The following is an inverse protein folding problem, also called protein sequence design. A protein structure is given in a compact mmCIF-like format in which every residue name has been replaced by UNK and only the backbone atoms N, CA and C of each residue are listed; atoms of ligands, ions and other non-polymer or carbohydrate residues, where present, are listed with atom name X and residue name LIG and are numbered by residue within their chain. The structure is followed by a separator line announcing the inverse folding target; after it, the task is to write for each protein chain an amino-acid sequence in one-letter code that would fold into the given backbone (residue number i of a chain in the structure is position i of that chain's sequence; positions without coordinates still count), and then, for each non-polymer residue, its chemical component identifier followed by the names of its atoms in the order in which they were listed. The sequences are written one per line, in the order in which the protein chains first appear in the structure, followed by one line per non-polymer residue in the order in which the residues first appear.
data_IF_577784966743
#
_entry.id   IF_577784966743
#
_cell.length_a   1.000
_cell.length_b   1.000
_cell.length_c   1.000
_cell.angle_alpha   90.00
_cell.angle_beta   90.00
_cell.angle_gamma   90.00
#
_symmetry.space_group_name_H-M   'P 1'
#
loop_
_entity.id
_entity.type
_entity.pdbx_description
1 polymer ?
#
# COMPACT_ATOMS: atom_id res chain seq x y z
N UNK A 1 -15.12 -7.03 -2.24
CA UNK A 1 -13.37 -6.85 -2.09
C UNK A 1 -13.36 -6.68 -0.99
N UNK A 2 -12.36 -7.37 -0.59
CA UNK A 2 -11.47 -7.08 0.85
C UNK A 2 -10.06 -6.69 0.39
N UNK A 3 -9.33 -5.55 0.46
CA UNK A 3 -7.94 -5.03 0.13
C UNK A 3 -7.25 -5.02 1.64
N UNK A 4 -6.32 -6.33 1.94
CA UNK A 4 -6.07 -6.07 3.00
C UNK A 4 -4.07 -5.79 2.94
N UNK A 5 -3.52 -5.25 3.94
CA UNK A 5 -2.17 -4.60 4.21
C UNK A 5 -1.62 -4.77 5.47
N UNK A 6 -0.56 -5.30 5.85
CA UNK A 6 0.32 -5.05 7.10
C UNK A 6 1.12 -4.26 6.86
N UNK A 7 1.23 -3.35 8.05
CA UNK A 7 2.31 -2.18 8.56
C UNK A 7 2.49 -2.15 9.81
N UNK A 8 4.36 -2.82 9.74
CA UNK A 8 4.82 -2.46 10.75
C UNK A 8 5.25 -1.05 11.38
N UNK A 9 4.71 -0.52 12.63
CA UNK A 9 5.00 0.63 12.94
C UNK A 9 6.29 0.81 13.85
N UNK A 10 7.01 2.21 13.66
CA UNK A 10 8.07 2.52 13.72
C UNK A 10 8.06 3.53 14.42
N UNK A 11 8.97 4.22 15.53
CA UNK A 11 9.42 5.52 16.13
C UNK A 11 9.66 6.41 14.96
N UNK A 12 9.00 6.92 14.90
CA UNK A 12 9.07 8.28 14.13
C UNK A 12 10.43 9.34 14.66
N UNK A 13 11.20 9.84 13.78
CA UNK A 13 12.04 10.60 13.99
C UNK A 13 11.48 11.88 14.95
N UNK A 14 12.02 12.15 16.24
CA UNK A 14 12.12 12.95 16.82
C UNK A 14 10.85 12.49 17.61
N UNK A 15 9.97 11.90 17.93
CA UNK A 15 8.79 11.11 18.80
C UNK A 15 9.62 10.10 19.63
N UNK A 16 8.68 10.21 20.85
CA UNK A 16 8.65 8.89 21.87
C UNK A 16 7.46 7.94 21.16
N UNK A 17 7.97 6.58 21.55
CA UNK A 17 7.32 5.49 21.86
C UNK A 17 5.77 5.75 21.92
N UNK A 18 5.60 6.49 22.92
CA UNK A 18 4.29 7.02 23.64
C UNK A 18 3.43 7.70 22.46
N UNK A 19 4.10 8.86 22.40
CA UNK A 19 3.37 9.79 20.96
C UNK A 19 3.00 8.87 19.79
N UNK A 20 4.29 8.06 19.50
CA UNK A 20 3.81 6.92 18.37
C UNK A 20 2.37 6.34 18.52
N UNK A 21 2.53 6.17 19.45
CA UNK A 21 1.45 4.95 19.71
C UNK A 21 0.17 5.81 19.90
N UNK A 22 -0.23 6.52 20.68
CA UNK A 22 -1.23 7.58 21.16
C UNK A 22 -1.35 8.27 19.62
N UNK A 23 -0.26 8.93 18.19
CA UNK A 23 -0.99 9.43 17.25
C UNK A 23 -1.63 8.27 16.29
N UNK A 24 -1.17 7.00 16.39
CA UNK A 24 -1.71 5.92 16.07
C UNK A 24 -3.42 5.35 16.28
N UNK A 25 -3.46 5.30 17.54
CA UNK A 25 -4.34 4.89 17.86
C UNK A 25 -5.77 6.00 18.33
N UNK A 26 -5.53 7.18 18.35
CA UNK A 26 -5.97 8.48 18.12
C UNK A 26 -6.09 8.65 16.76
N UNK A 27 -5.46 8.39 15.65
CA UNK A 27 -5.97 8.29 14.18
C UNK A 27 -7.29 7.50 13.86
N UNK A 28 -6.34 6.12 14.18
CA UNK A 28 -7.76 5.17 14.09
C UNK A 28 -9.09 5.31 14.90
N UNK A 29 -8.93 6.12 16.14
CA UNK A 29 -10.37 5.84 16.74
C UNK A 29 -10.74 7.41 17.04
N UNK A 30 -10.68 7.63 15.70
CA UNK A 30 -11.22 9.15 15.74
C UNK A 30 -12.79 9.23 15.58
N UNK A 31 -13.38 10.03 16.10
CA UNK A 31 -14.94 10.01 16.34
C UNK A 31 -15.91 10.47 15.08
N UNK A 32 -15.23 11.77 14.49
CA UNK A 32 -16.11 11.72 13.06
C UNK A 32 -15.82 10.67 12.22
N UNK A 33 -14.92 9.89 11.63
CA UNK A 33 -15.16 8.54 10.95
C UNK A 33 -15.40 7.01 11.54
N UNK A 34 -15.39 7.31 12.92
CA UNK A 34 -15.88 5.92 13.64
C UNK A 34 -17.32 6.07 14.03
N UNK A 35 -18.07 7.25 13.75
CA UNK A 35 -20.10 7.44 14.34
C UNK A 35 -19.07 7.23 15.91
N UNK A 36 -18.72 8.66 16.68
CA UNK A 36 -18.35 8.56 17.97
C UNK A 36 -18.02 7.43 18.53
N UNK A 37 -17.33 6.48 17.76
CA UNK A 37 -16.62 5.36 18.41
C UNK A 37 -17.83 4.27 18.54
N UNK A 38 -19.21 3.88 18.24
CA UNK A 38 -19.65 3.33 18.04
C UNK A 38 -19.15 2.05 17.20
N UNK A 39 -18.27 2.60 16.35
CA UNK A 39 -17.68 1.21 15.32
C UNK A 39 -16.08 0.60 15.91
N UNK A 40 -16.07 0.42 17.12
CA UNK A 40 -14.46 0.37 18.03
C UNK A 40 -14.91 -0.70 18.45
N UNK A 41 -13.87 -1.81 18.08
CA UNK A 41 -13.57 -2.59 19.38
C UNK A 41 -12.23 -3.26 19.60
N UNK A 42 -12.08 -4.08 21.03
CA UNK A 42 -10.91 -4.23 21.57
C UNK A 42 -11.05 -5.41 21.69
N UNK A 43 -9.83 -6.30 22.33
CA UNK A 43 -9.46 -7.40 22.94
C UNK A 43 -8.13 -7.30 23.63
N UNK A 44 -8.84 -7.87 25.17
CA UNK A 44 -8.06 -7.61 26.17
C UNK A 44 -6.93 -5.83 25.98
N UNK A 45 -7.87 -5.09 26.03
CA UNK A 45 -7.41 -3.34 26.29
C UNK A 45 -8.58 -2.92 25.91
N UNK A 46 -8.76 -1.66 26.96
CA UNK A 46 -9.71 -0.79 26.77
C UNK A 46 -9.42 0.51 25.47
N UNK A 47 -10.11 0.53 24.64
CA UNK A 47 -9.89 1.31 23.69
C UNK A 47 -9.50 2.71 23.58
N UNK A 48 -9.64 3.35 24.95
CA UNK A 48 -8.81 4.71 25.41
C UNK A 48 -7.44 4.66 25.59
N UNK A 49 -7.47 3.60 26.61
CA UNK A 49 -5.99 3.66 27.00
C UNK A 49 -5.39 2.71 25.85
N UNK A 50 -5.47 2.42 24.81
CA UNK A 50 -4.53 0.94 24.46
C UNK A 50 -3.30 1.22 24.18
N UNK A 51 -2.94 2.60 24.19
CA UNK A 51 -1.31 3.09 23.70
C UNK A 51 -0.49 3.24 25.00
N UNK A 52 -1.62 3.63 26.14
CA UNK A 52 -0.36 3.12 27.12
C UNK A 52 -0.75 1.95 27.93
N UNK A 53 -1.24 0.74 27.15
CA UNK A 53 -1.33 0.03 27.88
C UNK A 53 -0.33 -0.95 26.45
N UNK A 54 -0.27 -0.89 25.84
CA UNK A 54 0.82 -1.44 24.84
C UNK A 54 2.23 -0.62 25.18
N UNK A 55 2.30 0.42 25.50
CA UNK A 55 3.81 1.16 25.98
C UNK A 55 4.03 0.25 27.23
N UNK A 56 3.20 -0.09 28.70
CA UNK A 56 2.89 -0.64 29.54
C UNK A 56 3.99 -2.28 29.39
N UNK A 57 2.68 -2.97 28.76
CA UNK A 57 3.57 -4.32 28.47
C UNK A 57 4.84 -4.10 27.86
N UNK A 58 5.23 -3.40 26.65
CA UNK A 58 6.36 -3.34 26.36
C UNK A 58 7.68 -2.82 27.25
N UNK A 59 7.02 -2.02 28.61
CA UNK A 59 8.13 -1.95 29.36
C UNK A 59 8.17 -3.01 30.31
N UNK A 60 6.98 -4.21 30.57
CA UNK A 60 7.34 -5.32 31.32
C UNK A 60 8.06 -6.16 30.22
N UNK A 61 7.95 -6.34 29.02
CA UNK A 61 8.79 -7.47 28.62
C UNK A 61 10.35 -7.26 28.56
N UNK A 62 10.73 -5.58 28.86
CA UNK A 62 12.06 -5.32 28.38
C UNK A 62 12.57 -5.58 29.88
N UNK A 63 11.78 -5.40 30.74
CA UNK A 63 11.90 -5.72 32.50
C UNK A 63 11.96 -7.06 32.60
N UNK A 64 11.19 -7.99 32.01
CA UNK A 64 11.32 -9.49 32.10
C UNK A 64 12.27 -10.26 30.94
N UNK A 65 12.57 -10.26 30.20
CA UNK A 65 13.26 -10.03 28.82
C UNK A 65 14.80 -9.73 29.22
N UNK A 66 15.24 -8.48 29.60
CA UNK A 66 16.58 -7.78 29.48
C UNK A 66 16.68 -7.57 28.35
N UNK A 67 15.70 -7.13 26.97
CA UNK A 67 15.78 -7.07 25.96
C UNK A 67 15.30 -5.79 25.26
N UNK A 68 16.72 -4.83 24.58
CA UNK A 68 15.97 -3.76 24.05
C UNK A 68 16.31 -3.85 22.80
N UNK A 69 15.63 -3.68 21.44
CA UNK A 69 16.20 -3.03 20.24
C UNK A 69 16.30 -1.90 19.67
N UNK A 70 17.52 -1.61 18.97
CA UNK A 70 17.53 -0.26 18.65
C UNK A 70 16.48 0.09 17.52
N UNK A 71 16.28 -0.71 16.57
CA UNK A 71 14.88 -0.13 15.56
C UNK A 71 13.59 -0.94 15.95
N UNK A 72 13.16 -1.11 17.08
CA UNK A 72 11.88 -1.76 17.73
C UNK A 72 10.53 -1.30 16.52
N UNK A 73 9.83 -2.50 16.36
CA UNK A 73 8.26 -2.17 16.23
C UNK A 73 7.52 -2.09 17.69
N UNK A 74 6.95 -1.11 17.62
CA UNK A 74 6.70 -0.51 18.88
C UNK A 74 4.79 -1.24 18.54
N UNK A 75 4.16 -1.34 17.13
CA UNK A 75 2.85 -2.17 16.81
C UNK A 75 2.98 -2.26 15.71
N UNK A 76 1.53 -3.32 14.86
CA UNK A 76 1.65 -3.55 13.98
C UNK A 76 0.09 -3.08 13.74
N UNK A 77 -0.16 -2.61 12.11
CA UNK A 77 -1.03 -2.34 11.59
C UNK A 77 -1.75 -2.91 10.41
N UNK A 78 -2.91 -3.66 11.08
CA UNK A 78 -3.69 -4.31 9.48
C UNK A 78 -4.66 -3.57 8.90
N UNK A 79 -4.13 -3.26 7.60
CA UNK A 79 -6.05 -2.00 7.52
C UNK A 79 -6.08 -3.10 5.89
N UNK A 80 -7.68 -2.94 6.08
CA UNK A 80 -8.77 -4.29 5.46
C UNK A 80 -9.72 -3.05 4.52
N UNK A 81 -10.01 -2.89 3.73
CA UNK A 81 -10.94 -2.03 2.47
C UNK A 81 -12.09 -3.14 2.07
N UNK A 82 -13.12 -2.89 2.09
CA UNK A 82 -14.32 -3.31 1.29
C UNK A 82 -14.74 -2.71 0.17
N UNK A 83 -15.27 -3.41 -0.68
CA UNK A 83 -15.99 -3.04 -1.74
C UNK A 83 -17.32 -2.22 -1.32
N UNK A 84 -17.14 -0.49 -1.75
CA UNK A 84 -18.55 -0.21 -1.90
C UNK A 84 -19.58 -0.72 -1.74
N UNK A 85 -20.89 -0.59 -1.01
CA UNK A 85 -21.80 -1.21 -0.58
C UNK A 85 -22.25 -2.57 -0.25
N UNK A 86 -20.90 -3.22 -0.14
CA UNK A 86 -21.34 -4.93 0.13
C UNK A 86 -21.30 -5.28 1.14
N UNK A 87 -20.73 -4.33 2.44
CA UNK A 87 -20.98 -5.11 4.23
C UNK A 87 -21.57 -3.21 4.71
N UNK A 88 -21.66 -3.59 5.60
CA UNK A 88 -22.41 -3.15 6.82
C UNK A 88 -21.45 -2.55 7.68
N UNK A 89 -21.36 -1.27 8.45
CA UNK A 89 -20.14 -1.04 9.56
C UNK A 89 -19.93 -1.77 10.10
N UNK A 90 -20.92 -2.21 11.36
CA UNK A 90 -21.28 -3.21 12.12
C UNK A 90 -20.70 -4.73 11.81
N UNK A 91 -20.53 -5.01 10.85
CA UNK A 91 -20.02 -6.49 9.93
C UNK A 91 -18.85 -6.14 9.54
N UNK A 92 -18.28 -5.60 9.13
CA UNK A 92 -16.97 -4.81 9.07
C UNK A 92 -15.82 -5.14 9.90
N UNK A 93 -16.90 -4.36 11.30
CA UNK A 93 -16.25 -4.28 12.60
C UNK A 93 -15.84 -5.80 12.81
N UNK A 94 -16.92 -6.55 12.63
CA UNK A 94 -16.97 -7.96 13.50
C UNK A 94 -15.56 -8.90 12.49
N UNK A 95 -15.47 -8.82 11.03
CA UNK A 95 -14.81 -9.37 9.87
C UNK A 95 -13.16 -8.99 10.58
N UNK A 96 -13.45 -7.55 11.13
CA UNK A 96 -12.15 -7.22 11.26
C UNK A 96 -11.75 -7.52 12.72
N UNK A 97 -12.48 -7.77 13.82
CA UNK A 97 -12.69 -8.45 14.77
C UNK A 97 -11.99 -10.03 15.09
N UNK A 98 -12.72 -10.44 13.84
CA UNK A 98 -12.26 -12.11 13.41
C UNK A 98 -10.88 -12.04 12.92
N UNK A 99 -10.50 -11.36 11.61
CA UNK A 99 -9.61 -11.54 11.20
C UNK A 99 -8.32 -11.22 12.10
N UNK A 100 -8.21 -10.03 12.84
CA UNK A 100 -7.31 -10.09 14.68
C UNK A 100 -7.19 -11.08 15.09
N UNK A 101 -8.20 -11.59 15.68
CA UNK A 101 -7.93 -12.85 16.60
C UNK A 101 -7.53 -13.79 16.30
N UNK A 102 -7.61 -14.08 15.16
CA UNK A 102 -7.28 -15.69 14.35
C UNK A 102 -6.08 -14.96 13.71
N UNK A 103 -5.25 -13.92 13.62
CA UNK A 103 -4.11 -13.30 12.89
C UNK A 103 -2.57 -13.17 14.48
N UNK A 104 -3.21 -13.02 16.05
CA UNK A 104 -2.86 -12.86 16.64
C UNK A 104 -2.88 -14.12 17.80
N UNK A 105 -3.65 -14.93 17.13
CA UNK A 105 -3.99 -16.01 18.31
C UNK A 105 -4.64 -15.89 19.44
N UNK A 106 -5.31 -14.76 19.62
CA UNK A 106 -5.14 -14.29 20.95
C UNK A 106 -4.00 -14.13 21.64
N UNK A 107 -3.05 -13.85 21.11
CA UNK A 107 -2.05 -13.68 22.18
C UNK A 107 -1.53 -12.06 22.23
N UNK A 108 -2.12 -11.23 21.74
CA UNK A 108 -1.94 -9.96 21.49
C UNK A 108 -2.84 -9.18 21.66
N UNK A 109 -3.03 -8.21 22.45
CA UNK A 109 -3.83 -7.22 22.79
C UNK A 109 -3.87 -5.99 21.43
N UNK A 110 -5.36 -5.97 20.78
CA UNK A 110 -5.78 -5.02 19.67
C UNK A 110 -6.87 -4.37 19.76
N UNK A 111 -6.97 -3.13 19.08
CA UNK A 111 -8.13 -2.06 18.31
C UNK A 111 -8.57 -3.12 17.37
N UNK A 112 -10.18 -2.67 16.80
CA UNK A 112 -10.43 -2.32 15.48
C UNK A 112 -11.32 -1.09 15.22
N UNK A 113 -10.42 -0.30 14.69
CA UNK A 113 -11.94 0.46 14.36
C UNK A 113 -12.18 0.68 12.86
N UNK A 114 -13.54 0.66 12.63
CA UNK A 114 -14.12 0.73 10.95
C UNK A 114 -14.41 2.09 11.31
N UNK A 115 -13.80 2.80 9.69
CA UNK A 115 -14.26 4.42 9.09
C UNK A 115 -14.86 3.91 8.02
N UNK A 116 -16.01 5.12 8.06
CA UNK A 116 -16.76 5.04 7.20
C UNK A 116 -17.06 6.72 6.61
N UNK A 117 -15.89 7.35 6.57
CA UNK A 117 -16.01 8.80 6.26
C UNK A 117 -15.39 8.78 5.01
N UNK A 118 -15.36 7.12 3.92
CA UNK A 118 -14.62 6.99 2.65
C UNK A 118 -16.22 6.67 1.62
N UNK A 119 -16.06 6.32 0.79
CA UNK A 119 -16.90 5.78 -0.38
C UNK A 119 -17.33 3.74 0.26
N UNK A 120 -16.07 3.57 0.87
CA UNK A 120 -15.75 2.22 1.23
C UNK A 120 -15.30 1.79 2.12
N UNK A 121 -16.10 1.20 3.13
CA UNK A 121 -15.84 0.82 4.18
C UNK A 121 -14.25 0.27 4.85
N UNK A 122 -13.22 0.58 5.65
CA UNK A 122 -12.20 -0.11 6.10
C UNK A 122 -12.56 0.29 7.70
N UNK A 123 -11.05 -0.72 7.82
CA UNK A 123 -10.74 -1.22 9.19
C UNK A 123 -9.45 -0.78 9.47
N UNK A 124 -8.80 0.03 10.65
CA UNK A 124 -7.98 -0.18 11.20
C UNK A 124 -7.47 -1.13 12.29
N UNK A 125 -7.08 -2.01 12.00
CA UNK A 125 -6.67 -2.70 13.42
C UNK A 125 -5.29 -2.76 13.75
N UNK A 126 -5.23 -2.21 15.16
CA UNK A 126 -4.19 -2.03 15.66
C UNK A 126 -3.75 -2.71 16.55
N UNK A 127 -2.69 -3.91 16.58
CA UNK A 127 -2.30 -4.91 17.59
C UNK A 127 -0.89 -4.87 18.43
N UNK A 128 -0.93 -4.99 19.54
CA UNK A 128 0.61 -4.48 20.11
C UNK A 128 1.65 -5.60 19.59
N UNK A 129 2.82 -5.22 19.67
CA UNK A 129 3.80 -6.16 19.25
C UNK A 129 4.21 -7.00 20.22
N UNK A 130 4.16 -6.57 21.28
CA UNK A 130 4.48 -7.31 22.51
C UNK A 130 2.85 -8.01 22.93
N UNK A 131 3.34 -9.77 23.45
CA UNK A 131 2.40 -10.67 23.89
C UNK A 131 1.77 -10.60 24.96
N UNK A 132 0.64 -10.82 25.52
CA UNK A 132 -0.26 -10.40 26.55
C UNK A 132 0.53 -11.20 28.10
N UNK A 133 1.55 -12.22 27.90
CA UNK A 133 2.42 -12.56 28.84
C UNK A 133 3.74 -11.83 28.66
N UNK A 134 3.99 -10.79 28.43
CA UNK A 134 5.39 -9.90 28.47
C UNK A 134 6.49 -10.63 27.77
N UNK A 135 6.28 -12.20 27.75
CA UNK A 135 7.56 -12.94 27.07
C UNK A 135 8.10 -12.60 25.89
N UNK A 136 6.95 -12.62 24.92
CA UNK A 136 7.38 -12.46 23.20
C UNK A 136 6.79 -11.17 22.72
N UNK A 137 7.51 -11.34 21.43
CA UNK A 137 7.12 -10.41 20.67
C UNK A 137 6.46 -10.97 19.41
N UNK A 138 6.02 -10.63 18.77
CA UNK A 138 5.49 -10.91 17.20
C UNK A 138 6.26 -10.87 16.15
N UNK A 139 6.57 -11.90 15.55
CA UNK A 139 7.47 -12.79 14.74
C UNK A 139 6.64 -12.01 13.34
N UNK A 140 7.17 -11.01 12.51
CA UNK A 140 6.78 -10.72 11.86
C UNK A 140 8.32 -11.63 11.01
N UNK A 141 7.54 -11.93 9.37
CA UNK A 141 7.76 -12.96 8.76
C UNK A 141 7.83 -12.78 7.28
N UNK A 142 9.01 -12.91 5.94
CA UNK A 142 8.93 -12.79 5.21
C UNK A 142 7.66 -12.51 4.23
N UNK A 143 6.64 -13.66 4.35
CA UNK A 143 5.24 -13.45 3.55
C UNK A 143 4.52 -13.11 4.58
N UNK A 144 4.94 -12.39 5.82
CA UNK A 144 3.57 -11.85 6.64
C UNK A 144 1.73 -10.99 6.18
N UNK A 145 2.50 -10.46 5.25
CA UNK A 145 1.54 -9.64 4.23
C UNK A 145 0.95 -10.47 3.12
N UNK A 146 1.13 -11.31 2.87
CA UNK A 146 0.79 -12.28 1.80
C UNK A 146 -0.42 -13.25 2.82
N UNK A 147 0.43 -13.68 3.91
CA UNK A 147 -0.57 -14.50 5.11
C UNK A 147 -1.38 -13.62 5.76
N UNK A 148 -1.63 -12.69 5.84
CA UNK A 148 -2.60 -11.87 6.98
C UNK A 148 -3.58 -11.60 5.69
N UNK A 149 -3.04 -11.22 4.32
CA UNK A 149 -3.88 -11.29 3.31
C UNK A 149 -4.65 -12.42 3.13
N UNK A 150 -4.14 -13.81 3.34
CA UNK A 150 -5.23 -15.03 2.63
C UNK A 150 -6.08 -15.14 4.17
N UNK A 151 -5.71 -14.77 5.54
CA UNK A 151 -6.28 -15.33 6.79
C UNK A 151 -7.49 -14.18 6.11
N UNK A 152 -7.37 -13.01 5.65
CA UNK A 152 -8.62 -11.78 5.48
C UNK A 152 -9.26 -12.50 4.70
N UNK A 153 -8.82 -13.14 3.49
CA UNK A 153 -9.69 -13.68 2.64
C UNK A 153 -10.69 -14.72 3.05
N UNK A 154 -9.89 -15.72 3.73
CA UNK A 154 -10.80 -16.97 4.07
C UNK A 154 -11.84 -16.29 4.84
N UNK A 155 -11.75 -15.32 5.85
CA UNK A 155 -12.88 -14.72 7.02
C UNK A 155 -13.78 -13.86 5.71
N UNK A 156 -13.18 -13.18 4.74
CA UNK A 156 -14.26 -12.57 3.69
C UNK A 156 -15.07 -13.96 3.52
N UNK A 157 -14.44 -14.64 2.78
CA UNK A 157 -15.48 -16.09 2.29
C UNK A 157 -16.39 -16.51 2.76
N UNK A 158 -16.00 -17.00 4.54
CA UNK A 158 -17.00 -17.04 5.59
C UNK A 158 -18.20 -16.24 5.92
N UNK A 159 -17.91 -14.79 5.61
CA UNK A 159 -18.85 -14.10 5.96
C UNK A 159 -19.52 -13.77 4.07
N UNK A 160 -19.46 -14.55 3.42
CA UNK A 160 -20.15 -14.22 2.17
C UNK A 160 -19.61 -12.96 1.31
N UNK A 161 -18.59 -12.67 1.51
CA UNK A 161 -18.01 -10.85 1.13
C UNK A 161 -17.12 -11.34 -0.40
N UNK A 162 -16.90 -10.57 -1.48
CA UNK A 162 -16.10 -10.91 -2.15
C UNK A 162 -14.59 -11.26 -2.00
N UNK A 163 -13.67 -11.05 -2.51
CA UNK A 163 -12.14 -11.51 -2.09
C UNK A 163 -11.45 -11.35 -3.24
N UNK A 164 -10.32 -10.48 -3.57
CA UNK A 164 -9.32 -10.31 -4.68
C UNK A 164 -8.90 -11.51 -5.11
N UNK A 165 -9.30 -11.85 -6.38
CA UNK A 165 -8.23 -13.28 -7.41
C UNK A 165 -6.94 -12.20 -7.32
N UNK A 166 -6.08 -13.68 -6.70
CA UNK A 166 -5.03 -13.51 -7.23
C UNK A 166 -4.51 -13.09 -8.48
N UNK A 167 -3.71 -12.23 -8.56
CA UNK A 167 -3.23 -12.28 -10.20
C UNK A 167 -1.40 -12.47 -10.35
N UNK A 168 -1.01 -13.21 -11.12
CA UNK A 168 0.17 -13.50 -11.43
C UNK A 168 1.07 -11.77 -11.62
N UNK A 169 2.16 -11.51 -10.71
CA UNK A 169 2.83 -10.49 -10.51
C UNK A 169 2.47 -9.72 -11.86
N UNK A 170 2.88 -10.29 -12.99
CA UNK A 170 3.38 -9.87 -14.12
C UNK A 170 2.07 -8.96 -15.26
N UNK A 171 1.12 -9.64 -14.30
CA UNK A 171 -0.20 -9.11 -14.76
C UNK A 171 -0.90 -8.19 -13.69
N UNK A 172 -0.27 -7.94 -12.71
CA UNK A 172 -0.45 -6.72 -11.40
C UNK A 172 -0.28 -5.48 -12.12
N UNK A 173 -1.79 -4.63 -12.53
CA UNK A 173 -1.95 -3.59 -13.04
C UNK A 173 -2.35 -2.90 -11.57
N UNK A 174 -1.34 -1.61 -11.43
CA UNK A 174 -1.17 -1.12 -10.52
C UNK A 174 -2.88 0.30 -10.37
N UNK A 175 -4.20 -0.72 -10.24
CA UNK A 175 -5.83 -0.05 -10.16
C UNK A 175 -5.18 0.90 -9.19
N UNK A 176 -5.53 2.37 -9.27
CA UNK A 176 -5.65 3.34 -8.46
C UNK A 176 -7.25 3.96 -9.29
N UNK A 177 -8.24 3.78 -7.76
CA UNK A 177 -9.65 3.74 -8.19
C UNK A 177 -9.84 5.24 -8.56
N UNK A 178 -8.84 6.06 -8.24
CA UNK A 178 -8.95 7.11 -8.28
C UNK A 178 -8.29 7.40 -9.52
N UNK A 179 -8.63 8.64 -10.63
CA UNK A 179 -8.47 9.04 -12.01
C UNK A 179 -6.71 9.82 -11.44
N UNK A 180 -5.74 9.40 -12.08
CA UNK A 180 -4.55 9.25 -12.07
C UNK A 180 -4.59 11.29 -11.91
N UNK A 181 -4.05 11.73 -11.32
CA UNK A 181 -3.38 13.66 -11.42
C UNK A 181 -2.70 13.41 -12.68
N UNK A 182 -3.26 13.98 -13.87
CA UNK A 182 -2.17 14.43 -14.73
C UNK A 182 -0.07 14.98 -14.07
N UNK A 183 0.71 14.04 -14.53
CA UNK A 183 1.51 14.10 -13.81
C UNK A 183 2.37 15.30 -14.91
N UNK A 184 3.36 16.16 -14.21
CA UNK A 184 3.87 17.25 -15.35
C UNK A 184 4.64 16.68 -16.87
N UNK A 185 4.70 15.38 -16.77
CA UNK A 185 5.41 14.64 -17.78
C UNK A 185 4.37 14.07 -18.90
N UNK A 186 2.80 14.22 -18.33
CA UNK A 186 1.76 14.13 -18.61
C UNK A 186 1.51 15.02 -19.79
N UNK A 187 1.66 16.15 -19.53
CA UNK A 187 1.19 17.63 -19.27
C UNK A 187 2.31 17.77 -20.49
N UNK A 188 3.47 17.79 -20.38
CA UNK A 188 4.52 18.02 -21.21
C UNK A 188 4.21 17.27 -22.53
N UNK A 189 3.80 15.70 -22.35
CA UNK A 189 3.63 15.02 -23.38
C UNK A 189 2.31 15.23 -24.06
N UNK A 190 1.27 16.05 -23.67
CA UNK A 190 -0.47 15.98 -24.33
C UNK A 190 -0.14 17.49 -25.66
N UNK A 191 1.44 18.57 -25.04
CA UNK A 191 1.93 19.54 -25.14
C UNK A 191 2.43 19.06 -26.61
N UNK A 192 3.28 18.43 -26.76
CA UNK A 192 4.39 18.01 -27.80
C UNK A 192 2.97 17.46 -28.78
N UNK A 193 2.65 16.38 -28.19
CA UNK A 193 1.13 15.47 -29.19
C UNK A 193 0.65 16.53 -30.12
N UNK A 194 -0.02 17.87 -29.19
CA UNK A 194 -0.68 18.96 -29.66
C UNK A 194 0.17 19.63 -30.88
N UNK A 195 1.32 20.05 -30.80
CA UNK A 195 2.25 20.66 -31.71
C UNK A 195 2.69 19.91 -32.77
N UNK A 196 2.96 18.85 -32.57
CA UNK A 196 3.16 17.53 -33.31
C UNK A 196 2.34 17.72 -34.46
N UNK A 197 0.75 17.87 -33.90
CA UNK A 197 -0.50 17.66 -34.93
C UNK A 197 -0.70 18.78 -35.60
N UNK A 198 -0.32 19.83 -35.16
CA UNK A 198 -0.07 21.45 -35.79
C UNK A 198 1.10 21.38 -37.41
N UNK A 199 2.02 20.14 -37.50
CA UNK A 199 3.09 20.23 -38.16
C UNK A 199 3.78 21.22 -38.48
N UNK A 200 4.51 21.74 -37.37
CA UNK A 200 5.33 22.52 -37.22
C UNK A 200 7.03 22.11 -38.64
N UNK A 201 7.02 23.41 -39.06
CA UNK A 201 8.44 23.60 -40.46
C UNK A 201 9.62 22.88 -39.90
N UNK A 202 10.22 22.96 -38.96
CA UNK A 202 11.35 22.56 -38.36
C UNK A 202 11.31 22.12 -36.73
N UNK A 203 11.98 21.71 -36.32
CA UNK A 203 12.50 21.36 -34.68
C UNK A 203 12.56 23.29 -33.83
N UNK A 204 12.96 23.68 -34.43
CA UNK A 204 13.07 25.42 -33.85
C UNK A 204 11.74 25.91 -34.05
N UNK A 205 10.92 25.60 -34.65
CA UNK A 205 9.60 26.48 -35.15
C UNK A 205 8.90 25.63 -34.04
N UNK A 206 8.88 23.91 -34.06
CA UNK A 206 8.28 23.07 -32.85
C UNK A 206 8.89 24.03 -31.50
N UNK A 207 10.13 24.14 -31.52
CA UNK A 207 10.11 24.81 -29.78
C UNK A 207 9.79 26.24 -29.55
N UNK A 208 9.68 26.91 -30.27
CA UNK A 208 9.05 28.02 -30.53
C UNK A 208 7.67 28.30 -30.43
N UNK A 209 6.86 27.10 -30.90
CA UNK A 209 5.32 26.73 -30.50
C UNK A 209 4.96 26.27 -28.88
N UNK A 210 6.16 25.45 -28.40
CA UNK A 210 6.26 25.11 -26.81
C UNK A 210 6.48 26.41 -26.53
N UNK A 211 7.24 27.45 -26.65
CA UNK A 211 7.35 28.22 -25.70
C UNK A 211 6.33 29.35 -25.45
N UNK A 212 5.69 29.04 -26.51
CA UNK A 212 4.13 29.94 -26.59
C UNK A 212 2.74 29.31 -25.80
N UNK A 213 3.13 28.00 -25.38
CA UNK A 213 2.68 27.29 -24.39
C UNK A 213 3.06 27.38 -23.10
N UNK A 214 3.92 27.80 -22.71
CA UNK A 214 4.64 28.12 -21.57
C UNK A 214 5.81 27.29 -21.03
N UNK A 215 6.30 26.50 -22.19
CA UNK A 215 7.85 25.86 -21.82
C UNK A 215 8.71 26.54 -22.13
N UNK A 216 9.65 26.62 -21.47
CA UNK A 216 10.93 26.91 -21.54
C UNK A 216 12.10 25.49 -21.61
N UNK A 217 12.92 25.96 -23.21
CA UNK A 217 13.86 24.60 -23.35
C UNK A 217 15.05 25.49 -22.86
N UNK A 218 15.99 24.17 -22.50
CA UNK A 218 17.27 24.11 -22.36
C UNK A 218 17.75 22.88 -23.51
N UNK A 219 18.82 23.72 -23.97
CA UNK A 219 19.43 22.73 -25.40
C UNK A 219 20.59 21.92 -24.98
N UNK A 220 21.00 20.90 -25.36
CA UNK A 220 22.87 20.38 -24.76
C UNK A 220 22.11 18.45 -25.56
N UNK A 221 23.63 18.15 -24.38
CA UNK A 221 23.21 16.72 -24.56
C UNK A 221 22.38 16.04 -24.63
N UNK A 222 21.52 16.67 -23.75
CA UNK A 222 20.00 16.15 -23.24
C UNK A 222 19.04 16.97 -23.52
N UNK A 223 18.48 17.86 -24.28
CA UNK A 223 17.34 18.34 -24.29
C UNK A 223 16.35 18.10 -23.70
N UNK A 224 15.27 19.40 -22.84
CA UNK A 224 14.63 19.19 -21.92
C UNK A 224 13.86 20.46 -21.98
N UNK A 225 12.74 20.11 -21.66
CA UNK A 225 11.54 21.11 -21.12
C UNK A 225 11.00 21.53 -19.46
N UNK A 226 10.54 22.97 -19.39
CA UNK A 226 10.06 23.50 -18.22
C UNK A 226 9.31 23.90 -18.35
N UNK A 227 8.08 24.15 -17.66
CA UNK A 227 6.95 24.79 -17.40
C UNK A 227 7.15 26.41 -16.34
N UNK A 228 7.10 27.14 -17.46
CA UNK A 228 7.30 28.55 -16.35
C UNK A 228 6.48 28.39 -15.20
N UNK A 229 7.14 28.61 -13.65
CA UNK A 229 6.85 28.63 -12.84
C UNK A 229 7.46 26.81 -11.92
N UNK A 230 7.77 26.08 -13.01
CA UNK A 230 8.44 24.57 -12.34
C UNK A 230 10.22 24.57 -11.90
N UNK A 231 10.69 24.23 -10.93
CA UNK A 231 11.85 24.15 -10.37
C UNK A 231 12.90 23.25 -11.66
N UNK A 232 11.97 21.87 -12.09
CA UNK A 232 13.14 21.54 -12.48
C UNK A 232 12.58 20.94 -14.02
N UNK A 233 13.94 20.72 -14.85
CA UNK A 233 14.03 20.42 -16.38
C UNK A 233 13.51 18.58 -16.62
N UNK A 234 12.53 18.19 -17.54
CA UNK A 234 12.31 17.52 -18.10
C UNK A 234 13.09 16.88 -19.34
N UNK A 235 13.78 15.94 -19.40
CA UNK A 235 14.11 15.62 -20.22
C UNK A 235 13.53 14.54 -21.56
N UNK A 236 13.66 14.99 -22.81
CA UNK A 236 12.99 14.56 -23.90
C UNK A 236 13.04 12.83 -23.51
N UNK A 237 14.17 12.29 -23.97
CA UNK A 237 14.51 11.26 -23.34
C UNK A 237 13.71 10.34 -22.56
N UNK A 238 13.08 10.83 -21.54
CA UNK A 238 13.06 10.52 -19.50
C UNK A 238 11.20 10.23 -20.13
N UNK A 239 10.33 11.00 -21.67
CA UNK A 239 8.77 11.07 -21.67
C UNK A 239 8.90 9.81 -22.43
N UNK A 240 9.60 8.62 -22.89
CA UNK A 240 8.89 7.36 -23.53
C UNK A 240 9.62 7.53 -24.97
N UNK A 241 9.28 6.85 -25.26
CA UNK A 241 10.03 6.27 -26.96
C UNK A 241 8.52 6.98 -27.58
N UNK A 242 9.30 7.78 -29.05
CA UNK A 242 8.70 8.55 -29.64
C UNK A 242 8.76 10.09 -29.23
N UNK A 243 9.23 10.32 -28.14
CA UNK A 243 9.62 11.96 -27.62
C UNK A 243 10.84 11.85 -27.52
N UNK A 244 11.96 11.41 -28.06
CA UNK A 244 13.28 11.83 -28.09
C UNK A 244 13.11 12.62 -29.49
N UNK A 245 14.53 14.12 -28.91
CA UNK A 245 14.92 14.97 -30.05
C UNK A 245 14.99 13.90 -31.41
N UNK A 246 15.56 12.62 -31.88
CA UNK A 246 15.54 12.48 -32.65
C UNK A 246 14.28 11.62 -33.43
N UNK A 247 13.70 11.23 -32.87
CA UNK A 247 11.83 11.10 -32.68
C UNK A 247 11.16 11.97 -33.59
N UNK A 248 11.21 13.03 -32.71
CA UNK A 248 10.62 14.34 -33.17
C UNK A 248 10.64 15.11 -34.59
N UNK A 249 12.27 15.33 -34.93
CA UNK A 249 12.74 15.59 -36.12
C UNK A 249 12.43 14.42 -36.86
N UNK A 250 12.86 13.41 -36.88
CA UNK A 250 11.83 12.21 -37.62
C UNK A 250 10.94 12.02 -38.40
N UNK A 251 9.05 12.72 -37.59
CA UNK A 251 8.51 13.16 -37.18
C UNK A 251 8.00 14.18 -38.34
N UNK A 252 8.97 15.23 -37.75
CA UNK A 252 8.56 16.73 -38.77
C UNK A 252 9.42 16.36 -40.11
N UNK A 253 10.39 15.19 -40.25
CA UNK A 253 10.53 15.00 -41.81
C UNK A 253 9.98 13.80 -42.56
N UNK A 254 8.60 13.57 -41.77
CA UNK A 254 7.35 12.63 -42.18
C UNK A 254 7.78 11.28 -42.59
N UNK A 255 8.97 10.88 -41.60
CA UNK A 255 8.93 9.35 -41.38
C UNK A 255 7.95 8.96 -39.81
N UNK A 256 6.93 7.89 -40.26
CA UNK A 256 6.11 7.14 -39.53
C UNK A 256 7.06 7.16 -38.08
N UNK A 257 7.26 7.13 -36.88
CA UNK A 257 7.87 6.77 -35.78
C UNK A 257 6.91 6.15 -35.51
N UNK A 258 6.62 4.75 -35.14
CA UNK A 258 5.80 4.06 -34.45
C UNK A 258 5.93 4.71 -33.20
N UNK A 259 4.82 5.19 -32.36
CA UNK A 259 4.82 5.53 -31.16
C UNK A 259 4.68 4.19 -30.27
N UNK A 260 5.35 3.00 -30.16
CA UNK A 260 4.86 2.23 -29.07
C UNK A 260 3.46 2.24 -28.29
N UNK A 261 2.50 1.82 -28.62
CA UNK A 261 1.29 1.59 -28.10
C UNK A 261 1.91 0.67 -27.16
N UNK A 262 2.31 0.45 -25.01
CA UNK A 262 2.10 -0.43 -24.74
C UNK A 262 1.40 -1.55 -24.64
N UNK A 263 2.19 -2.45 -25.56
CA UNK A 263 1.62 -3.36 -26.35
C UNK A 263 1.52 -4.39 -25.18
N UNK A 264 0.37 -4.72 -25.17
CA UNK A 264 -0.09 -5.93 -24.36
C UNK A 264 0.84 -7.13 -24.59
N UNK A 265 1.33 -7.39 -23.62
CA UNK A 265 2.44 -8.74 -23.79
C UNK A 265 1.40 -9.73 -23.98
N UNK A 266 1.59 -10.96 -24.49
CA UNK A 266 0.44 -11.58 -24.70
C UNK A 266 0.98 -12.54 -23.13
N UNK A 267 -0.42 -13.10 -23.31
CA UNK A 267 -0.69 -14.16 -21.68
C UNK A 267 0.04 -15.65 -21.94
N UNK A 268 0.71 -16.29 -21.40
CA UNK A 268 0.84 -17.25 -21.19
C UNK A 268 0.41 -17.88 -20.13
N UNK A 269 -0.65 -19.11 -21.16
CA UNK A 269 -1.68 -20.26 -19.82
C UNK A 269 -1.90 -20.10 -18.27
N UNK A 270 -2.65 -19.52 -17.76
CA UNK A 270 -3.27 -20.16 -16.72
C UNK A 270 -2.39 -21.06 -16.02
N UNK A 271 -1.85 -21.73 -14.45
CA UNK A 271 -1.59 -22.79 -13.67
C UNK A 271 -2.81 -22.42 -12.67
N UNK A 272 -3.82 -23.37 -12.43
CA UNK A 272 -4.65 -23.08 -11.61
C UNK A 272 -4.34 -22.83 -10.52
N UNK A 273 -4.97 -22.29 -9.83
CA UNK A 273 -4.29 -21.79 -8.26
C UNK A 273 -4.87 -22.51 -7.17
N UNK A 274 -4.40 -23.70 -7.02
CA UNK A 274 -5.40 -24.17 -5.55
C UNK A 274 -4.96 -23.77 -4.34
N UNK A 275 -6.58 -22.96 -3.89
CA UNK A 275 -6.49 -21.88 -3.06
C UNK A 275 -5.54 -23.11 -1.36
N UNK A 276 -6.46 -24.42 -1.46
CA UNK A 276 -6.57 -25.21 -0.75
C UNK A 276 -5.05 -25.76 -0.39
N UNK A 277 -4.28 -26.16 -1.54
CA UNK A 277 -2.52 -26.44 -1.53
C UNK A 277 -1.51 -25.46 -0.94
N UNK A 278 -1.61 -24.22 -1.14
CA UNK A 278 -1.19 -22.85 -0.72
C UNK A 278 -1.40 -23.05 0.62
N UNK A 279 -2.40 -23.03 1.53
CA UNK A 279 -3.14 -22.91 2.90
C UNK A 279 -2.25 -24.02 3.54
N UNK A 280 -2.11 -25.51 3.11
CA UNK A 280 -2.04 -26.30 3.61
C UNK A 280 -0.25 -25.96 3.81
N UNK A 281 0.53 -25.98 2.54
CA UNK A 281 1.86 -25.39 2.42
C UNK A 281 2.09 -24.42 3.35
N UNK A 282 1.35 -23.00 4.25
CA UNK A 282 1.55 -22.22 4.53
C UNK A 282 1.74 -22.88 6.38
N UNK A 283 0.33 -23.62 6.29
CA UNK A 283 0.60 -24.28 7.65
C UNK A 283 1.41 -25.46 8.03
N UNK A 284 1.94 -26.16 6.76
CA UNK A 284 2.68 -27.31 6.92
C UNK A 284 4.23 -26.61 7.60
N UNK A 285 4.60 -25.49 6.61
CA UNK A 285 6.11 -24.98 6.97
C UNK A 285 6.12 -23.97 8.66
N UNK A 286 4.75 -23.33 9.26
CA UNK A 286 4.45 -23.33 10.15
C UNK A 286 4.47 -24.21 11.73
N UNK A 287 4.62 -25.68 11.39
CA UNK A 287 4.12 -26.69 11.80
C UNK A 287 5.43 -27.06 12.08
N UNK A 288 6.32 -27.48 10.86
CA UNK A 288 7.64 -27.77 11.16
C UNK A 288 8.59 -26.78 11.85
N UNK A 289 8.56 -25.32 11.67
CA UNK A 289 9.18 -24.78 12.75
C UNK A 289 9.25 -24.65 13.88
N UNK A 290 8.00 -24.97 14.49
CA UNK A 290 7.70 -25.55 16.01
C UNK A 290 8.15 -26.63 16.39
N UNK A 291 8.61 -28.33 15.23
CA UNK A 291 8.82 -29.53 15.46
C UNK A 291 10.41 -29.22 15.44
N UNK A 292 11.18 -28.41 14.97
CA UNK A 292 12.30 -28.23 15.10
C UNK A 292 13.08 -27.45 16.12
N UNK A 293 11.91 -27.21 17.32
CA UNK A 293 12.66 -26.37 18.42
C UNK A 293 12.49 -27.43 19.47
N UNK A 294 11.73 -28.33 19.44
CA UNK A 294 11.43 -29.71 20.29
C UNK A 294 12.83 -30.90 20.69
N UNK A 295 13.63 -31.08 19.29
CA UNK A 295 14.61 -31.67 19.18
C UNK A 295 15.91 -31.23 20.01
N UNK A 296 16.22 -29.90 20.31
CA UNK A 296 17.37 -29.48 21.02
C UNK A 296 17.10 -29.51 22.25
N UNK A 297 17.02 -30.04 23.12
CA UNK A 297 16.96 -30.33 24.53
C UNK A 297 18.24 -31.31 25.33
#
# INVERSE_FOLDING_TARGET
MAATRLIALHINKGKTVAQCLADRTDYSQNAAKTEDGKYISSYECDPKTADEEFLLTKRQYQHITGRQQKNDIIAYQIRQSFKPGEITPEEANQVGYETAMRWTKGKHAFIVATHIDRSHIHNHIIYNSTSLDCTRKFKNFFLSGLAVQRLSDMVCIEHGLSIIEPKPYRERVKRTIYPKKRTKRDELCAAIDQILKKKPKDFSDFVFQLSELGYEFKDGKQPAFRHSGEKRFIRLRSLGEGYSQEDIIAILSGKSVQKASRASRQVHTQREFNLLIDIQAVSYTHLRAHETTLHLV
#
